data_IF_752580827632
#
_entry.id   IF_752580827632
#
_cell.length_a   1.000
_cell.length_b   1.000
_cell.length_c   1.000
_cell.angle_alpha   90.00
_cell.angle_beta   90.00
_cell.angle_gamma   90.00
#
_symmetry.space_group_name_H-M   'P 1'
#
loop_
_entity.id
_entity.type
_entity.pdbx_description
1 polymer ?
#
# COMPACT_ATOMS: atom_id res chain seq x y z
N UNK A 1 14.83 -5.74 -4.81
CA UNK A 1 15.03 -5.18 -6.69
C UNK A 1 13.46 -6.30 -7.20
N UNK A 2 13.09 -7.45 -7.01
CA UNK A 2 12.07 -8.28 -7.61
C UNK A 2 10.58 -7.65 -7.13
N UNK A 3 10.42 -6.81 -5.96
CA UNK A 3 9.30 -6.34 -5.09
C UNK A 3 9.08 -4.98 -5.96
N UNK A 4 9.88 -4.15 -6.28
CA UNK A 4 9.59 -3.01 -6.76
C UNK A 4 9.44 -3.14 -8.53
N UNK A 5 10.04 -4.21 -8.98
CA UNK A 5 10.07 -4.49 -10.16
C UNK A 5 8.23 -5.46 -10.84
N UNK A 6 7.26 -5.77 -9.87
CA UNK A 6 6.45 -6.06 -9.83
C UNK A 6 5.47 -5.17 -9.29
N UNK A 7 5.68 -3.87 -8.88
CA UNK A 7 4.66 -2.87 -8.56
C UNK A 7 4.89 -1.90 -9.74
N UNK A 8 5.98 -1.77 -10.33
CA UNK A 8 6.08 -0.87 -11.52
C UNK A 8 5.27 -2.08 -12.59
N UNK A 9 5.46 -2.99 -12.90
CA UNK A 9 5.33 -4.07 -13.90
C UNK A 9 3.30 -4.70 -14.01
N UNK A 10 3.21 -4.66 -12.86
CA UNK A 10 1.72 -5.01 -13.09
C UNK A 10 0.34 -4.37 -13.43
N UNK A 11 0.57 -3.04 -12.84
CA UNK A 11 -0.36 -1.54 -13.35
C UNK A 11 -0.05 -1.44 -14.74
N UNK A 12 1.36 -1.31 -15.03
CA UNK A 12 1.65 -1.25 -16.13
C UNK A 12 1.34 -2.14 -17.77
N UNK A 13 1.07 -3.58 -17.10
CA UNK A 13 0.35 -4.69 -18.16
C UNK A 13 -1.12 -4.38 -18.63
N UNK A 14 -1.87 -3.83 -17.13
CA UNK A 14 -3.36 -3.52 -17.68
C UNK A 14 -3.38 -2.15 -17.97
N UNK A 15 -2.81 -1.29 -17.91
CA UNK A 15 -2.74 0.17 -19.40
C UNK A 15 -2.22 -0.37 -20.49
N UNK A 16 -1.38 -1.24 -20.62
CA UNK A 16 -0.43 -1.56 -22.11
C UNK A 16 -1.63 -2.43 -22.76
N UNK A 17 -2.32 -3.40 -22.04
CA UNK A 17 -2.84 -4.74 -22.41
C UNK A 17 -4.36 -4.28 -23.63
N UNK A 18 -4.05 -4.47 -25.09
CA UNK A 18 -5.20 -3.58 -26.22
C UNK A 18 -6.61 -3.78 -25.42
N UNK A 19 -6.67 -5.33 -25.15
CA UNK A 19 -8.32 -5.22 -24.73
C UNK A 19 -8.51 -4.78 -23.44
N UNK A 20 -7.97 -4.81 -22.60
CA UNK A 20 -8.29 -4.02 -20.91
C UNK A 20 -7.87 -2.77 -20.66
N UNK A 21 -6.69 -2.21 -21.18
CA UNK A 21 -6.23 -0.63 -21.24
C UNK A 21 -7.59 0.64 -21.70
N UNK A 22 -8.36 0.30 -22.70
CA UNK A 22 -9.24 0.71 -22.98
C UNK A 22 -10.80 0.82 -21.69
N UNK A 23 -10.64 0.10 -20.88
CA UNK A 23 -11.43 0.05 -20.04
C UNK A 23 -10.62 0.60 -18.55
N UNK A 24 -10.02 1.20 -18.52
CA UNK A 24 -9.63 1.85 -17.18
C UNK A 24 -10.03 3.32 -16.97
N UNK A 25 -10.03 3.62 -16.16
CA UNK A 25 -10.49 5.17 -15.83
C UNK A 25 -9.38 6.30 -15.50
N UNK A 26 -8.00 5.63 -16.50
CA UNK A 26 -6.85 6.28 -16.64
C UNK A 26 -7.19 7.85 -17.78
N UNK A 27 -7.04 8.91 -17.01
CA UNK A 27 -7.64 10.23 -17.88
C UNK A 27 -5.36 11.11 -18.20
N UNK A 28 -5.07 11.55 -19.56
CA UNK A 28 -4.27 12.20 -19.78
C UNK A 28 -4.45 13.61 -19.44
N UNK A 29 -5.53 14.03 -19.01
CA UNK A 29 -5.01 15.98 -19.04
C UNK A 29 -5.47 16.21 -18.08
N UNK A 30 -5.01 16.90 -17.03
CA UNK A 30 -5.50 17.06 -16.11
C UNK A 30 -7.02 17.98 -16.22
N UNK A 31 -6.78 18.87 -17.17
CA UNK A 31 -8.40 19.29 -17.16
C UNK A 31 -9.25 18.77 -17.91
N UNK A 32 -9.12 17.24 -17.90
CA UNK A 32 -10.39 16.98 -18.21
C UNK A 32 -11.41 16.48 -16.84
N UNK A 33 -10.81 16.85 -15.27
CA UNK A 33 -11.44 16.53 -14.03
C UNK A 33 -11.32 17.69 -13.08
N UNK A 34 -9.61 18.69 -13.68
CA UNK A 34 -9.80 20.19 -13.03
C UNK A 34 -8.91 19.65 -11.69
N UNK A 35 -7.91 20.60 -10.93
CA UNK A 35 -7.20 20.61 -9.99
C UNK A 35 -7.99 20.06 -8.84
N UNK A 36 -9.59 20.12 -8.23
CA UNK A 36 -9.93 20.08 -7.57
C UNK A 36 -10.30 18.50 -7.17
N UNK A 37 -10.26 17.91 -8.38
CA UNK A 37 -10.33 16.65 -8.34
C UNK A 37 -9.13 15.74 -8.52
N UNK A 38 -8.23 16.36 -8.96
CA UNK A 38 -6.35 16.23 -8.92
C UNK A 38 -6.66 15.56 -7.17
N UNK A 39 -6.56 16.85 -6.72
CA UNK A 39 -6.30 17.21 -5.60
C UNK A 39 -6.90 16.03 -4.44
N UNK A 40 -8.63 16.19 -4.49
CA UNK A 40 -9.09 15.59 -4.08
C UNK A 40 -9.04 13.68 -4.23
N UNK A 41 -8.92 13.22 -5.53
CA UNK A 41 -9.00 12.01 -5.22
C UNK A 41 -7.25 11.13 -4.24
N UNK A 42 -6.48 12.04 -3.95
CA UNK A 42 -5.31 11.72 -2.87
C UNK A 42 -6.27 10.78 -1.27
N UNK A 43 -7.65 11.91 -0.95
CA UNK A 43 -7.94 11.33 0.20
C UNK A 43 -8.78 10.05 -0.09
N UNK A 44 -9.36 9.97 -1.28
CA UNK A 44 -9.96 8.73 -1.85
C UNK A 44 -9.11 7.62 -1.31
N UNK A 45 -7.64 7.45 -2.66
CA UNK A 45 -7.20 6.44 -2.57
C UNK A 45 -6.77 5.83 -1.24
N UNK A 46 -6.23 7.04 -0.35
CA UNK A 46 -5.89 6.36 0.91
C UNK A 46 -6.69 5.43 1.99
N UNK A 47 -8.26 6.26 2.13
CA UNK A 47 -9.19 5.11 2.31
C UNK A 47 -9.50 3.88 1.89
N UNK A 48 -9.26 3.89 0.45
CA UNK A 48 -9.18 3.04 -0.35
C UNK A 48 -7.95 1.76 -0.53
N UNK A 49 -7.05 2.34 -0.27
CA UNK A 49 -6.01 1.73 0.20
C UNK A 49 -5.55 0.97 1.11
N UNK A 50 -6.18 2.11 2.93
CA UNK A 50 -6.38 1.06 3.65
C UNK A 50 -6.99 0.15 4.07
N UNK A 51 -8.66 0.32 3.71
CA UNK A 51 -9.47 -0.88 3.62
C UNK A 51 -9.18 -2.06 3.07
N UNK A 52 -8.16 -1.83 1.15
CA UNK A 52 -7.81 -2.86 0.99
C UNK A 52 -6.63 -3.34 1.40
N UNK A 53 -5.65 -2.80 2.09
CA UNK A 53 -4.29 -3.30 3.15
C UNK A 53 -4.98 -3.99 4.28
N UNK A 54 -6.11 -3.68 4.70
CA UNK A 54 -6.26 -4.00 5.86
C UNK A 54 -7.17 -5.37 5.81
N UNK A 55 -7.80 -5.87 4.92
CA UNK A 55 -8.21 -6.96 4.38
C UNK A 55 -7.30 -8.30 3.72
N UNK A 56 -6.24 -7.28 2.54
CA UNK A 56 -5.55 -8.20 1.75
C UNK A 56 -4.46 -8.73 3.33
N UNK A 57 -3.95 -7.80 4.12
CA UNK A 57 -2.94 -8.22 5.16
C UNK A 57 -3.47 -8.94 6.39
N UNK A 58 -4.84 -8.77 6.06
CA UNK A 58 -5.39 -9.99 7.57
C UNK A 58 -5.89 -11.31 6.89
N UNK A 59 -5.72 -11.45 5.73
CA UNK A 59 -6.10 -12.67 4.36
C UNK A 59 -4.96 -12.88 4.49
N UNK A 60 -4.07 -12.55 4.24
CA UNK A 60 -2.10 -13.28 4.16
C UNK A 60 -2.19 -13.79 5.91
N UNK A 61 -2.30 -13.48 6.72
CA UNK A 61 -1.98 -14.00 8.40
C UNK A 61 -3.27 -15.24 8.74
N UNK A 62 -4.07 -15.12 7.65
CA UNK A 62 -4.94 -16.86 7.41
C UNK A 62 -4.17 -18.04 7.61
N UNK A 63 -3.69 -18.70 8.83
CA UNK A 63 -3.18 -19.87 8.96
C UNK A 63 -2.87 -20.75 7.73
N UNK A 64 -3.92 -21.19 6.69
CA UNK A 64 -3.09 -21.66 5.62
C UNK A 64 -2.90 -20.71 4.19
N UNK A 65 -2.72 -19.38 4.39
CA UNK A 65 -1.90 -18.39 3.47
C UNK A 65 -0.60 -17.72 4.32
N UNK A 66 -0.57 -18.15 5.62
CA UNK A 66 0.55 -17.12 6.08
C UNK A 66 1.92 -17.64 5.38
N UNK A 67 2.42 -19.21 5.61
CA UNK A 67 3.54 -19.29 4.94
C UNK A 67 3.39 -18.86 3.91
N UNK A 68 2.78 -19.10 2.63
CA UNK A 68 3.10 -18.82 1.22
C UNK A 68 3.25 -17.02 1.07
N UNK A 69 2.27 -16.36 1.80
CA UNK A 69 1.89 -15.19 1.38
C UNK A 69 3.18 -14.17 2.21
N UNK A 70 2.68 -14.54 3.10
CA UNK A 70 3.40 -13.44 4.36
C UNK A 70 4.49 -13.82 5.30
N UNK A 71 5.00 -15.17 5.54
CA UNK A 71 6.01 -15.48 6.38
C UNK A 71 7.31 -14.72 6.50
N UNK A 72 7.43 -14.23 4.75
CA UNK A 72 9.12 -14.04 4.31
C UNK A 72 9.16 -12.40 5.30
N UNK A 73 8.08 -12.08 5.09
CA UNK A 73 7.85 -10.47 5.85
C UNK A 73 7.96 -10.74 6.98
N UNK A 74 7.63 -11.29 8.00
CA UNK A 74 7.57 -12.16 9.60
C UNK A 74 8.99 -12.41 9.97
N UNK A 75 9.86 -13.11 8.65
CA UNK A 75 11.38 -13.15 9.29
C UNK A 75 11.76 -12.15 10.01
N UNK A 76 11.41 -11.11 9.66
CA UNK A 76 12.10 -9.83 10.74
C UNK A 76 10.79 -9.38 11.84
N UNK A 77 11.81 -9.89 12.76
CA UNK A 77 10.67 -10.05 14.09
C UNK A 77 10.96 -8.22 14.86
N UNK A 78 11.81 -8.31 14.53
CA UNK A 78 12.23 -6.36 14.90
C UNK A 78 12.78 -6.08 13.42
N UNK A 79 11.95 -5.76 12.58
CA UNK A 79 12.09 -4.66 11.25
C UNK A 79 12.76 -3.38 11.38
N UNK A 80 13.57 -3.39 10.92
CA UNK A 80 14.33 -2.33 10.02
C UNK A 80 13.67 -1.51 8.90
N UNK A 81 14.10 -0.43 8.36
CA UNK A 81 13.77 0.24 7.07
C UNK A 81 13.74 -0.86 6.18
N UNK A 82 14.66 -1.50 5.75
CA UNK A 82 15.13 -2.46 5.31
C UNK A 82 14.59 -3.33 5.11
N UNK A 83 13.34 -3.81 5.63
CA UNK A 83 12.14 -5.43 5.66
C UNK A 83 11.37 -4.46 5.16
N UNK A 84 10.74 -3.01 5.46
CA UNK A 84 9.63 -2.59 4.69
C UNK A 84 9.09 -3.31 2.70
N UNK A 85 10.02 -3.93 2.71
CA UNK A 85 9.93 -4.42 1.44
C UNK A 85 10.54 -5.88 1.21
N UNK A 86 10.95 -6.62 2.32
CA UNK A 86 11.63 -7.92 1.85
C UNK A 86 9.89 -8.75 1.78
N UNK A 87 9.22 -8.57 1.05
CA UNK A 87 8.15 -9.58 0.51
C UNK A 87 8.60 -10.87 -0.19
N UNK A 88 7.56 -11.50 0.16
CA UNK A 88 7.68 -12.87 -0.78
C UNK A 88 7.10 -12.31 -2.40
N UNK A 89 7.70 -12.93 -3.48
CA UNK A 89 7.03 -12.07 -4.75
C UNK A 89 5.38 -12.59 -5.11
N UNK A 90 4.74 -13.67 -4.29
CA UNK A 90 3.10 -13.74 -4.55
C UNK A 90 2.65 -12.71 -3.31
N UNK A 91 2.73 -12.05 -2.32
CA UNK A 91 2.99 -11.00 -1.38
C UNK A 91 2.88 -9.22 -2.57
N UNK A 92 4.36 -9.37 -2.96
CA UNK A 92 4.21 -8.17 -3.37
C UNK A 92 3.29 -8.01 -4.66
N UNK A 93 2.57 -8.95 -5.60
CA UNK A 93 1.42 -9.17 -6.47
C UNK A 93 0.08 -8.98 -5.41
N UNK A 94 -0.65 -8.70 -4.67
CA UNK A 94 -0.92 -8.75 -3.42
C UNK A 94 -1.14 -7.25 -3.02
N UNK A 95 -0.20 -7.04 -2.39
CA UNK A 95 0.07 -5.70 -2.48
C UNK A 95 -0.08 -4.36 -3.18
N UNK A 96 0.71 -4.89 -4.57
CA UNK A 96 0.33 -3.74 -5.54
C UNK A 96 -1.19 -4.12 -6.18
N UNK A 97 -1.87 -5.10 -6.05
CA UNK A 97 -3.15 -5.58 -5.98
C UNK A 97 -4.15 -4.24 -6.19
N UNK A 98 -4.05 -2.93 -5.18
CA UNK A 98 -4.43 -2.05 -5.34
C UNK A 98 -4.64 -0.59 -6.23
N UNK A 99 -3.17 -0.71 -6.88
CA UNK A 99 -3.09 0.37 -8.25
C UNK A 99 -4.16 -0.13 -9.01
N UNK A 100 -4.23 -1.68 -9.13
CA UNK A 100 -5.28 -2.28 -10.38
C UNK A 100 -6.61 -1.81 -10.17
N UNK A 101 -6.53 -1.72 -8.84
CA UNK A 101 -8.25 -1.33 -8.34
C UNK A 101 -8.42 0.07 -8.56
N UNK A 102 -7.48 0.98 -8.45
CA UNK A 102 -7.74 2.30 -8.95
C UNK A 102 -8.19 2.43 -10.14
N UNK A 103 -7.23 1.31 -11.22
CA UNK A 103 -6.94 1.58 -12.42
C UNK A 103 -8.53 1.12 -13.08
N UNK A 104 -9.68 0.67 -12.50
CA UNK A 104 -10.54 0.38 -12.78
C UNK A 104 -11.73 1.12 -11.72
N UNK A 105 -11.77 1.54 -10.65
CA UNK A 105 -13.08 2.14 -9.70
C UNK A 105 -12.63 3.66 -10.12
N UNK A 106 -11.86 4.73 -10.09
CA UNK A 106 -12.06 5.98 -9.82
C UNK A 106 -10.97 6.42 -10.93
N UNK A 107 -11.58 8.33 -11.35
CA UNK A 107 -10.51 8.57 -12.53
C UNK A 107 -9.40 9.11 -12.08
N UNK A 108 -8.66 8.06 -12.80
CA UNK A 108 -6.75 8.43 -11.98
C UNK A 108 -5.81 8.61 -13.32
N UNK A 109 -5.47 9.72 -12.65
CA UNK A 109 -3.62 10.56 -13.78
C UNK A 109 -2.86 9.90 -13.57
N UNK A 110 -1.36 9.61 -14.35
CA UNK A 110 -0.30 9.38 -14.00
C UNK A 110 0.46 9.47 -13.25
N UNK A 111 0.31 10.99 -12.85
CA UNK A 111 0.74 11.45 -11.55
C UNK A 111 0.19 10.95 -10.01
N UNK A 112 -1.19 10.48 -10.42
CA UNK A 112 -1.66 9.87 -8.99
C UNK A 112 -0.89 8.45 -8.58
N UNK A 113 -0.32 7.80 -9.62
CA UNK A 113 0.08 6.65 -9.62
C UNK A 113 1.37 6.65 -8.60
N UNK A 114 2.37 7.79 -9.05
CA UNK A 114 3.90 7.93 -9.45
C UNK A 114 3.63 8.58 -8.07
N UNK A 115 2.99 9.54 -7.17
CA UNK A 115 2.75 10.58 -5.44
C UNK A 115 2.64 9.42 -4.85
N UNK A 116 0.96 8.75 -5.14
CA UNK A 116 0.75 7.86 -4.09
C UNK A 116 1.46 6.90 -3.87
N UNK A 117 2.45 6.17 -5.08
CA UNK A 117 3.20 5.02 -4.47
C UNK A 117 4.78 5.74 -3.67
N UNK A 118 5.05 6.62 -4.04
CA UNK A 118 6.49 8.03 -3.12
C UNK A 118 5.54 7.34 -1.78
N UNK A 119 4.40 8.49 -1.89
CA UNK A 119 3.39 8.12 -0.51
C UNK A 119 3.88 7.70 0.75
N UNK A 120 3.21 5.57 -0.35
CA UNK A 120 3.25 4.71 0.24
C UNK A 120 4.38 4.13 0.95
N UNK A 121 5.98 4.47 0.01
CA UNK A 121 7.12 3.98 -0.17
C UNK A 121 7.59 4.91 1.54
N UNK A 122 7.21 5.88 1.61
CA UNK A 122 7.51 6.64 3.24
C UNK A 122 6.40 6.53 3.92
N UNK A 123 5.84 5.84 3.87
CA UNK A 123 4.73 5.39 5.27
C UNK A 123 4.99 3.69 5.37
N UNK A 124 5.39 2.82 4.57
CA UNK A 124 5.88 1.74 4.27
C UNK A 124 7.05 1.52 5.11
N UNK A 125 7.89 2.85 4.95
CA UNK A 125 9.44 2.36 5.58
C UNK A 125 9.44 3.35 6.85
N UNK A 126 8.19 4.19 7.22
CA UNK A 126 7.97 4.91 8.90
C UNK A 126 7.77 3.52 9.62
N UNK A 127 6.70 2.83 9.47
CA UNK A 127 6.36 1.73 9.70
C UNK A 127 7.26 1.08 10.10
N UNK A 128 8.11 0.88 9.38
CA UNK A 128 9.29 -0.01 10.00
C UNK A 128 10.81 0.41 10.35
N UNK A 129 10.51 1.41 11.30
CA UNK A 129 11.22 2.34 11.85
C UNK A 129 11.55 1.80 13.37
N UNK A 130 11.08 1.33 13.99
CA UNK A 130 10.88 -0.06 15.01
C UNK A 130 11.22 1.31 16.14
N UNK A 131 10.73 2.47 16.02
CA UNK A 131 10.59 3.61 17.30
C UNK A 131 9.43 4.74 16.59
N UNK A 132 8.77 5.30 17.83
CA UNK A 132 7.72 6.23 17.64
C UNK A 132 8.07 7.58 16.63
N UNK A 133 7.53 8.17 15.84
CA UNK A 133 8.20 9.59 15.63
C UNK A 133 6.79 10.53 15.87
N UNK A 134 5.55 10.34 16.43
CA UNK A 134 4.11 10.94 16.68
C UNK A 134 4.55 11.22 18.27
N UNK A 135 4.31 12.57 18.26
CA UNK A 135 4.11 12.95 19.75
C UNK A 135 3.59 11.57 20.79
N UNK A 136 4.20 11.90 22.25
CA UNK A 136 3.37 11.18 23.06
C UNK A 136 1.98 10.94 23.37
N UNK A 137 1.35 9.61 23.69
CA UNK A 137 0.38 9.58 23.44
C UNK A 137 -0.53 9.18 22.21
N UNK A 138 -0.07 10.15 21.22
CA UNK A 138 -0.56 9.76 20.16
C UNK A 138 -1.93 8.76 19.37
N UNK A 139 -1.24 7.48 19.44
CA UNK A 139 -1.89 6.15 19.42
C UNK A 139 -3.21 6.04 20.31
N UNK A 140 -3.53 6.86 21.28
CA UNK A 140 -4.47 7.25 22.38
C UNK A 140 -5.23 7.65 22.02
N UNK A 141 -4.75 9.02 21.07
CA UNK A 141 -6.05 9.89 20.63
C UNK A 141 -6.84 9.50 19.79
N UNK A 142 -8.19 10.25 19.78
CA UNK A 142 -9.43 9.56 18.80
C UNK A 142 -8.67 9.56 17.07
N UNK A 143 -8.30 10.79 16.58
CA UNK A 143 -7.92 10.43 15.51
C UNK A 143 -6.52 9.17 15.06
N UNK A 144 -5.69 8.93 16.00
CA UNK A 144 -3.92 8.93 16.27
C UNK A 144 -4.19 7.38 16.01
N UNK A 145 -5.53 6.55 16.64
CA UNK A 145 -5.85 5.24 17.20
C UNK A 145 -6.68 4.35 15.66
N UNK A 146 -6.42 5.52 14.32
CA UNK A 146 -6.77 4.85 13.62
C UNK A 146 -5.87 4.76 12.16
N UNK A 147 -4.40 5.26 13.04
CA UNK A 147 -3.55 5.53 12.02
C UNK A 147 -2.54 4.40 12.27
N UNK A 148 -2.11 3.47 11.83
CA UNK A 148 -0.96 2.23 11.65
C UNK A 148 0.50 3.28 12.11
N UNK A 149 1.00 2.90 13.27
CA UNK A 149 2.09 3.23 13.71
C UNK A 149 2.80 2.46 14.13
N UNK A 150 4.34 3.05 13.91
CA UNK A 150 5.87 2.59 13.63
C UNK A 150 6.01 1.49 14.86
N UNK A 151 5.52 1.93 16.17
CA UNK A 151 5.46 0.75 17.44
C UNK A 151 4.65 -0.35 16.96
N UNK A 152 3.21 0.03 16.78
CA UNK A 152 2.18 -0.93 16.71
C UNK A 152 2.78 -1.90 15.91
N UNK A 153 3.35 -1.74 14.27
CA UNK A 153 3.69 -2.19 13.39
C UNK A 153 5.19 -3.32 13.87
N UNK A 154 5.75 -2.71 14.82
CA UNK A 154 6.53 -3.15 14.92
C UNK A 154 6.42 -4.47 16.33
N UNK A 155 5.16 -4.23 16.91
CA UNK A 155 4.97 -5.08 17.80
C UNK A 155 3.99 -6.10 17.23
N UNK A 156 3.13 -5.64 16.11
CA UNK A 156 2.71 -6.74 14.85
C UNK A 156 3.70 -7.73 14.72
N UNK A 157 4.77 -7.21 14.10
CA UNK A 157 5.77 -8.55 13.84
C UNK A 157 6.48 -9.10 14.68
N UNK A 158 6.63 -8.67 15.85
CA UNK A 158 6.98 -9.51 17.06
C UNK A 158 5.96 -10.66 17.31
N UNK A 159 4.84 -10.17 17.98
CA UNK A 159 3.98 -10.82 18.36
C UNK A 159 2.60 -11.77 16.88
N UNK A 160 3.21 -11.15 15.91
CA UNK A 160 2.14 -11.96 14.77
C UNK A 160 0.82 -11.21 15.38
N UNK A 161 0.47 -10.51 16.11
CA UNK A 161 -1.13 -9.99 16.39
C UNK A 161 -1.15 -8.40 16.03
N UNK A 162 -2.56 -8.44 15.29
CA UNK A 162 -3.03 -6.81 15.30
C UNK A 162 -4.48 -6.93 15.25
#
# INVERSE_FOLDING_TARGET
MLTITIFAFVPLFFIKHPAIGPHTTLYKNISDFGWAWFWGAFPIMFLMHDTYFYWAHRLMHHPKLFRLFHLVHHLSTNPSPWAAYAFHPLEAIIEVGIFVVFLFTIPIHPLHFFIFFLLSVIYNVYGHLGWEIYPKGFSRHWLGKWINTSVNHNQHHQFFKG
#
